data_IF_820514392135
#
_entry.id   IF_820514392135
#
_cell.length_a   1.000
_cell.length_b   1.000
_cell.length_c   1.000
_cell.angle_alpha   90.00
_cell.angle_beta   90.00
_cell.angle_gamma   90.00
#
_symmetry.space_group_name_H-M   'P 1'
#
loop_
_entity.id
_entity.type
_entity.pdbx_description
1 polymer ?
#
# COMPACT_ATOMS: atom_id res chain seq x y z
N UNK A 1 18.66 -6.89 -8.52
CA UNK A 1 17.74 -6.37 -8.52
C UNK A 1 17.06 -5.14 -7.68
N UNK A 2 16.89 -3.64 -7.96
CA UNK A 2 17.22 -2.63 -6.60
C UNK A 2 15.57 -2.82 -6.32
N UNK A 3 15.31 -2.80 -4.74
CA UNK A 3 13.91 -2.69 -4.28
C UNK A 3 13.89 -1.04 -3.86
N UNK A 4 12.78 -0.53 -4.60
CA UNK A 4 12.89 1.03 -3.85
C UNK A 4 12.23 1.10 -2.20
N UNK A 5 12.58 2.08 -1.54
CA UNK A 5 12.24 2.02 -0.38
C UNK A 5 11.65 3.12 0.19
N UNK A 6 10.27 2.95 1.10
CA UNK A 6 10.09 4.34 1.74
C UNK A 6 10.09 4.15 3.05
N UNK A 7 11.49 4.70 3.81
CA UNK A 7 11.48 4.77 5.62
C UNK A 7 11.42 6.09 6.06
N UNK A 8 11.50 6.92 5.11
CA UNK A 8 11.13 8.82 5.53
C UNK A 8 11.06 9.53 3.89
N UNK A 9 10.33 10.45 4.38
CA UNK A 9 9.83 11.60 3.61
C UNK A 9 11.03 12.04 2.04
N UNK A 10 12.00 11.87 2.63
CA UNK A 10 13.50 12.26 1.40
C UNK A 10 13.20 11.61 0.58
N UNK A 11 13.11 10.45 0.37
CA UNK A 11 13.24 9.13 0.07
C UNK A 11 12.44 9.53 -1.76
N UNK A 12 11.48 9.81 -1.73
CA UNK A 12 10.57 10.57 -2.59
C UNK A 12 11.38 11.77 -2.76
N UNK A 13 11.59 12.10 -4.34
CA UNK A 13 10.93 13.22 -4.43
C UNK A 13 9.90 13.93 -5.30
N UNK A 14 9.94 15.39 -4.84
CA UNK A 14 7.98 16.42 -5.16
C UNK A 14 7.56 15.14 -6.42
N UNK A 15 8.01 15.48 -7.23
CA UNK A 15 7.35 14.15 -8.59
C UNK A 15 6.88 12.90 -7.94
N UNK A 16 7.27 12.53 -7.34
CA UNK A 16 7.04 11.03 -6.84
C UNK A 16 5.48 10.90 -5.98
N UNK A 17 5.51 12.03 -4.95
CA UNK A 17 4.94 12.26 -4.13
C UNK A 17 3.66 12.82 -4.82
N UNK A 18 3.99 13.85 -5.91
CA UNK A 18 2.50 14.17 -6.91
C UNK A 18 1.97 12.76 -7.51
N UNK A 19 2.95 11.69 -8.20
CA UNK A 19 2.42 10.92 -8.74
C UNK A 19 1.65 9.84 -7.87
N UNK A 20 2.10 9.40 -6.47
CA UNK A 20 1.43 8.83 -5.62
C UNK A 20 0.14 9.63 -5.36
N UNK A 21 0.14 10.32 -4.83
CA UNK A 21 -1.22 11.59 -4.39
C UNK A 21 -2.44 11.11 -5.77
N UNK A 22 -1.97 11.61 -7.20
CA UNK A 22 -2.76 11.25 -7.90
C UNK A 22 -2.99 9.69 -8.00
N UNK A 23 -2.33 8.98 -7.81
CA UNK A 23 -2.56 6.94 -8.05
C UNK A 23 -3.69 6.95 -6.53
N UNK A 24 -3.36 7.44 -5.67
CA UNK A 24 -4.41 7.49 -4.44
C UNK A 24 -5.89 8.01 -4.86
N UNK A 25 -5.58 9.06 -5.32
CA UNK A 25 -7.24 10.03 -5.91
C UNK A 25 -7.83 8.85 -6.75
N UNK A 26 -6.98 8.58 -7.77
CA UNK A 26 -7.55 7.13 -9.25
C UNK A 26 -8.04 6.15 -8.35
N UNK A 27 -7.47 5.48 -7.53
CA UNK A 27 -8.14 4.16 -6.68
C UNK A 27 -9.13 4.70 -6.19
N UNK A 28 -9.53 5.78 -5.56
CA UNK A 28 -10.35 6.25 -4.91
C UNK A 28 -11.77 6.55 -5.32
N UNK A 29 -11.41 6.77 -6.95
CA UNK A 29 -12.70 7.14 -7.53
C UNK A 29 -12.72 6.33 -8.45
N UNK A 30 -12.06 5.23 -8.75
CA UNK A 30 -12.81 4.20 -9.44
C UNK A 30 -12.33 2.53 -9.51
N UNK A 31 -12.38 2.65 -7.67
CA UNK A 31 -11.79 1.62 -7.00
C UNK A 31 -12.28 -0.24 -7.39
N UNK A 32 -13.19 0.18 -8.49
CA UNK A 32 -13.50 -1.06 -9.33
C UNK A 32 -12.10 -1.93 -10.67
N UNK A 33 -11.97 -0.57 -10.83
CA UNK A 33 -10.18 -0.75 -11.84
C UNK A 33 -9.35 -1.48 -11.37
N UNK A 34 -9.00 -1.49 -9.73
CA UNK A 34 -7.83 -1.61 -9.25
C UNK A 34 -8.26 -3.07 -8.34
N UNK A 35 -9.58 -3.99 -8.63
CA UNK A 35 -10.16 -4.85 -7.48
C UNK A 35 -8.60 -6.11 -7.74
N UNK A 36 -7.93 -6.25 -8.71
CA UNK A 36 -6.98 -7.51 -8.65
C UNK A 36 -5.71 -7.09 -8.84
N UNK A 37 -5.25 -5.64 -8.57
CA UNK A 37 -3.96 -5.32 -9.14
C UNK A 37 -3.18 -5.48 -7.79
N UNK A 38 -3.41 -6.36 -7.03
CA UNK A 38 -2.33 -6.81 -5.89
C UNK A 38 -2.73 -8.50 -6.14
N UNK A 39 -3.48 -9.02 -6.86
CA UNK A 39 -3.88 -10.71 -7.55
C UNK A 39 -2.60 -11.17 -6.87
N UNK A 40 -2.97 -12.36 -6.31
CA UNK A 40 -1.86 -13.52 -6.04
C UNK A 40 -0.09 -12.78 -5.06
N UNK A 41 -0.42 -11.65 -4.81
CA UNK A 41 0.48 -11.28 -3.84
C UNK A 41 0.44 -10.85 -2.09
N UNK A 42 1.54 -11.11 -1.43
CA UNK A 42 1.59 -11.50 0.05
C UNK A 42 2.02 -10.03 0.29
N UNK A 43 1.20 -9.10 1.42
CA UNK A 43 2.04 -8.24 2.00
C UNK A 43 2.24 -8.48 3.49
N UNK A 44 3.46 -8.51 3.53
CA UNK A 44 4.07 -8.95 5.40
C UNK A 44 3.92 -7.60 6.44
N UNK A 45 3.34 -7.92 7.46
CA UNK A 45 3.27 -6.38 8.41
C UNK A 45 3.91 -6.84 10.13
N UNK A 46 4.61 -6.17 9.71
CA UNK A 46 5.75 -6.06 11.20
C UNK A 46 5.46 -4.91 12.02
N UNK A 47 4.98 -5.28 13.56
CA UNK A 47 4.85 -4.48 14.56
C UNK A 47 5.66 -4.73 15.48
N UNK A 48 6.12 -3.69 15.75
CA UNK A 48 6.89 -4.12 16.82
C UNK A 48 6.02 -3.52 18.20
N UNK A 49 5.24 -2.17 18.22
CA UNK A 49 4.03 -2.56 19.35
C UNK A 49 2.81 -2.35 17.97
N UNK A 50 1.71 -2.57 18.97
CA UNK A 50 0.93 -2.80 17.96
C UNK A 50 -0.29 -1.23 17.65
N UNK A 51 -0.36 -1.48 16.45
CA UNK A 51 -1.11 0.13 16.11
C UNK A 51 -2.32 -0.74 15.50
N UNK A 52 -3.71 -0.23 15.71
CA UNK A 52 -4.85 -0.91 15.19
C UNK A 52 -5.22 -0.06 13.74
N UNK A 53 -4.99 0.83 14.02
CA UNK A 53 -5.32 1.52 12.63
C UNK A 53 -4.39 1.87 11.39
N UNK A 54 -3.12 1.47 11.58
CA UNK A 54 -2.31 1.33 10.47
C UNK A 54 -2.21 -0.31 10.23
N UNK A 55 -2.34 -1.60 11.19
CA UNK A 55 -2.59 -2.66 10.68
C UNK A 55 -3.62 -2.78 9.96
N UNK A 56 -5.06 -2.51 10.08
CA UNK A 56 -6.19 -2.48 9.68
C UNK A 56 -6.19 -1.41 8.11
N UNK A 57 -5.51 -0.51 8.21
CA UNK A 57 -5.58 -0.23 6.98
C UNK A 57 -4.67 -0.94 5.38
N UNK A 58 -3.53 -1.81 6.39
CA UNK A 58 -2.64 -2.07 5.18
C UNK A 58 -3.52 -3.74 4.85
N UNK A 59 -4.73 -4.10 5.85
CA UNK A 59 -5.19 -5.72 5.38
C UNK A 59 -6.04 -5.07 4.67
N UNK A 60 -6.84 -4.29 5.10
CA UNK A 60 -8.02 -3.51 4.20
C UNK A 60 -7.09 -3.00 2.96
N UNK A 61 -6.56 -2.52 2.43
CA UNK A 61 -5.70 -2.34 1.15
C UNK A 61 -5.91 -3.40 0.23
N UNK A 62 -4.68 -4.69 1.36
CA UNK A 62 -4.45 -5.04 0.33
C UNK A 62 -5.89 -6.35 0.05
N UNK A 63 -6.78 -6.53 1.02
CA UNK A 63 -8.14 -7.01 0.78
C UNK A 63 -8.98 -6.48 -0.72
N UNK A 64 -9.16 -4.88 -0.65
CA UNK A 64 -9.70 -4.52 -2.04
C UNK A 64 -8.75 -4.56 -3.14
N UNK A 65 -7.62 -5.08 -3.21
CA UNK A 65 -6.38 -4.93 -4.33
C UNK A 65 -6.52 -6.40 -4.41
N UNK A 66 -7.51 -7.42 -4.42
CA UNK A 66 -7.04 -9.01 -4.43
C UNK A 66 -5.94 -9.76 -3.62
N UNK A 67 -5.11 -9.11 -3.17
CA UNK A 67 -3.90 -9.76 -2.70
C UNK A 67 -4.32 -10.02 -0.77
N UNK A 68 -3.19 -10.91 -0.40
CA UNK A 68 -3.24 -11.31 0.67
C UNK A 68 -2.53 -10.45 1.60
N UNK A 69 -2.43 -10.75 2.95
CA UNK A 69 -1.89 -10.00 3.88
C UNK A 69 -1.46 -11.40 5.10
N UNK A 70 0.08 -11.28 5.55
CA UNK A 70 0.62 -11.95 6.42
C UNK A 70 1.41 -11.48 7.33
N UNK A 71 1.72 -11.85 8.49
CA UNK A 71 1.81 -11.37 9.63
C UNK A 71 1.05 -11.19 10.88
N UNK A 72 1.61 -10.69 12.41
CA UNK A 72 0.32 -10.45 13.36
C UNK A 72 1.12 -9.69 14.18
#
# INVERSE_FOLDING_TARGET
MSFRHLTQFDDLSMEDWDALYRQASDIMAHPEAYIDACHGKVSCNLFYEPSTRTNFSFQTAMMRLGGSVFGF
#
